data_IF_742184901793
#
_entry.id   IF_742184901793
#
_cell.length_a   1.000
_cell.length_b   1.000
_cell.length_c   1.000
_cell.angle_alpha   90.00
_cell.angle_beta   90.00
_cell.angle_gamma   90.00
#
_symmetry.space_group_name_H-M   'P 1'
#
loop_
_entity.id
_entity.type
_entity.pdbx_description
1 polymer ?
#
# COMPACT_ATOMS: atom_id res chain seq x y z
N UNK A 1 -7.79 -25.64 -29.13
CA UNK A 1 -7.70 -25.69 -28.18
C UNK A 1 -7.51 -24.46 -27.09
N UNK A 2 -8.61 -25.01 -26.03
CA UNK A 2 -9.64 -24.43 -25.26
C UNK A 2 -8.98 -22.60 -24.57
N UNK A 3 -9.72 -21.93 -25.10
CA UNK A 3 -9.33 -20.19 -24.32
C UNK A 3 -10.09 -20.64 -23.21
N UNK A 4 -9.14 -21.12 -22.69
CA UNK A 4 -9.88 -20.71 -20.62
C UNK A 4 -9.76 -19.20 -20.46
N UNK A 5 -11.20 -18.90 -20.44
CA UNK A 5 -12.12 -17.55 -20.32
C UNK A 5 -11.32 -17.55 -18.36
N UNK A 6 -10.31 -17.36 -17.75
CA UNK A 6 -10.80 -17.22 -16.37
C UNK A 6 -11.63 -16.22 -16.37
N UNK A 7 -13.32 -16.68 -15.51
CA UNK A 7 -14.34 -15.91 -15.18
C UNK A 7 -14.20 -14.74 -13.77
N UNK A 8 -12.78 -14.84 -12.89
CA UNK A 8 -13.25 -14.27 -12.09
C UNK A 8 -11.99 -13.28 -11.28
N UNK A 9 -11.02 -12.33 -12.03
CA UNK A 9 -10.41 -11.36 -11.72
C UNK A 9 -10.64 -10.24 -12.51
N UNK A 10 -11.40 -9.82 -12.43
CA UNK A 10 -11.88 -8.16 -13.06
C UNK A 10 -12.11 -7.74 -10.96
N UNK A 11 -11.07 -7.09 -10.77
CA UNK A 11 -11.12 -5.69 -9.62
C UNK A 11 -12.86 -5.46 -9.54
N UNK A 12 -13.28 -6.58 -8.14
CA UNK A 12 -14.08 -6.01 -7.21
C UNK A 12 -13.94 -5.55 -6.22
N UNK A 13 -13.32 -4.59 -5.96
CA UNK A 13 -13.54 -3.30 -4.89
C UNK A 13 -14.85 -4.08 -4.12
N UNK A 14 -14.57 -4.98 -2.76
CA UNK A 14 -15.32 -5.84 -2.37
C UNK A 14 -16.76 -4.91 -2.29
N UNK A 15 -18.02 -5.19 -2.91
CA UNK A 15 -19.08 -4.23 -2.68
C UNK A 15 -20.35 -5.56 -2.53
N UNK A 16 -20.46 -6.36 -1.43
CA UNK A 16 -22.00 -6.14 -0.74
C UNK A 16 -23.01 -5.86 -1.33
N UNK A 17 -23.75 -6.07 -2.47
CA UNK A 17 -25.06 -5.10 -2.87
C UNK A 17 -25.85 -5.50 -2.04
N UNK A 18 -26.49 -4.66 -1.27
CA UNK A 18 -27.63 -4.48 -0.15
C UNK A 18 -28.53 -5.84 -0.94
N UNK A 19 -29.10 -6.93 -0.27
CA UNK A 19 -30.41 -7.25 -1.10
C UNK A 19 -31.33 -6.45 -0.69
N UNK A 20 -32.40 -6.40 -1.41
CA UNK A 20 -33.91 -5.50 -1.35
C UNK A 20 -34.12 -4.08 -1.26
N UNK A 21 -35.00 -3.38 -1.84
CA UNK A 21 -35.51 -2.32 -1.27
C UNK A 21 -35.09 -0.56 -1.60
N UNK A 22 -35.10 -0.15 -2.75
CA UNK A 22 -35.10 1.28 -2.62
C UNK A 22 -33.75 1.54 -3.55
N UNK A 23 -33.50 1.43 -4.30
CA UNK A 23 -32.44 2.40 -4.98
C UNK A 23 -31.85 4.08 -3.96
N UNK A 24 -31.94 4.00 -2.94
CA UNK A 24 -31.29 5.53 -2.20
C UNK A 24 -29.79 4.90 -3.53
N UNK A 25 -29.13 5.83 -3.92
CA UNK A 25 -28.05 6.20 -4.49
C UNK A 25 -27.41 6.85 -3.56
N UNK A 26 -26.75 5.77 -2.63
CA UNK A 26 -26.10 5.87 -1.89
C UNK A 26 -24.71 6.02 -2.44
N UNK A 27 -24.07 7.68 -2.22
CA UNK A 27 -22.42 7.97 -3.15
C UNK A 27 -21.96 7.87 -1.80
N UNK A 28 -21.03 7.01 -2.22
CA UNK A 28 -19.51 6.83 -1.45
C UNK A 28 -19.47 8.63 -1.77
N UNK A 29 -18.02 8.71 -0.57
CA UNK A 29 -17.31 9.73 -0.52
C UNK A 29 -16.33 9.74 -1.56
N UNK A 30 -15.76 8.74 -1.82
CA UNK A 30 -14.96 8.70 -3.02
C UNK A 30 -15.72 7.74 -4.25
N UNK A 31 -15.81 8.60 -5.42
CA UNK A 31 -16.10 7.43 -6.86
C UNK A 31 -15.62 6.56 -7.30
N UNK A 32 -15.98 5.59 -7.34
CA UNK A 32 -15.51 4.33 -7.74
C UNK A 32 -14.45 4.53 -9.09
N UNK A 33 -14.85 5.56 -9.65
CA UNK A 33 -14.13 5.77 -10.66
C UNK A 33 -12.48 6.18 -10.46
N UNK A 34 -12.45 6.10 -9.38
CA UNK A 34 -10.97 6.95 -8.67
C UNK A 34 -9.99 6.00 -8.57
N UNK A 35 -10.16 4.78 -8.60
CA UNK A 35 -9.41 4.02 -8.76
C UNK A 35 -8.80 3.60 -9.97
N UNK A 36 -9.78 4.57 -11.21
CA UNK A 36 -9.07 4.07 -12.77
C UNK A 36 -8.84 2.92 -12.75
N UNK A 37 -9.23 1.90 -12.67
CA UNK A 37 -8.63 0.35 -12.84
C UNK A 37 -8.51 0.40 -14.47
N UNK A 38 -9.38 0.69 -15.20
CA UNK A 38 -9.19 0.55 -16.70
C UNK A 38 -7.74 1.49 -17.53
N UNK A 39 -7.38 2.29 -16.71
CA UNK A 39 -6.12 3.09 -17.02
C UNK A 39 -5.22 2.06 -16.30
N UNK A 40 -5.19 2.04 -15.54
CA UNK A 40 -4.02 0.97 -14.36
C UNK A 40 -4.18 -0.59 -15.10
N UNK A 41 -4.68 -1.09 -15.82
CA UNK A 41 -4.80 -2.43 -16.34
C UNK A 41 -4.35 -1.99 -17.71
N UNK A 42 -4.72 -0.84 -18.59
CA UNK A 42 -4.20 -0.53 -19.84
C UNK A 42 -2.95 -0.43 -20.00
N UNK A 43 -2.19 0.14 -18.70
CA UNK A 43 -0.70 0.55 -18.44
C UNK A 43 0.03 -1.02 -18.18
N UNK A 44 -0.17 -1.62 -17.19
CA UNK A 44 0.13 -3.35 -17.04
C UNK A 44 -0.09 -3.99 -18.49
N UNK A 45 -1.03 -3.81 -19.25
CA UNK A 45 -1.39 -4.64 -20.60
C UNK A 45 0.11 -4.21 -21.71
N UNK A 46 1.06 -3.25 -21.11
CA UNK A 46 2.50 -3.34 -22.47
C UNK A 46 2.94 -4.37 -22.76
N UNK A 47 3.74 -4.40 -23.85
CA UNK A 47 4.61 -4.97 -23.85
C UNK A 47 5.74 -5.45 -22.97
N UNK A 48 6.15 -4.35 -22.36
CA UNK A 48 7.38 -4.32 -21.14
C UNK A 48 7.18 -5.42 -19.89
N UNK A 49 5.84 -5.59 -19.37
CA UNK A 49 5.39 -6.59 -18.52
C UNK A 49 5.18 -8.08 -19.13
N UNK A 50 4.74 -8.24 -20.00
CA UNK A 50 4.25 -9.13 -20.78
C UNK A 50 5.51 -10.62 -20.90
N UNK A 51 6.39 -10.40 -21.07
CA UNK A 51 7.64 -11.73 -20.77
C UNK A 51 8.57 -11.70 -19.56
N UNK A 52 7.90 -10.53 -19.26
CA UNK A 52 8.62 -11.33 -17.31
C UNK A 52 7.98 -11.81 -15.92
N UNK A 53 8.10 -12.71 -15.88
CA UNK A 53 7.88 -13.19 -14.86
C UNK A 53 7.86 -12.99 -13.36
N UNK A 54 6.46 -12.48 -12.71
CA UNK A 54 7.22 -11.38 -11.23
C UNK A 54 8.23 -12.02 -10.70
N UNK A 55 7.86 -13.33 -10.30
CA UNK A 55 8.74 -14.11 -9.45
C UNK A 55 10.10 -14.33 -9.58
N UNK A 56 10.38 -14.73 -10.96
CA UNK A 56 11.81 -14.99 -11.38
C UNK A 56 12.58 -13.42 -11.49
N UNK A 57 11.87 -12.56 -11.96
CA UNK A 57 12.30 -10.87 -12.56
C UNK A 57 13.01 -10.75 -10.21
N UNK A 58 11.67 -11.31 -9.41
CA UNK A 58 12.47 -10.62 -8.24
C UNK A 58 13.42 -11.65 -7.99
N UNK A 59 13.53 -12.47 -8.32
CA UNK A 59 14.70 -13.58 -7.51
C UNK A 59 16.12 -13.09 -8.46
N UNK A 60 16.03 -12.82 -9.26
CA UNK A 60 16.82 -11.94 -10.22
C UNK A 60 17.36 -10.74 -9.65
N UNK A 61 16.50 -9.96 -8.95
CA UNK A 61 16.77 -8.71 -8.60
C UNK A 61 17.94 -8.98 -7.13
N UNK A 62 17.10 -10.06 -5.94
CA UNK A 62 17.91 -10.49 -5.18
C UNK A 62 19.27 -11.01 -5.40
N UNK A 63 19.39 -11.71 -6.65
CA UNK A 63 20.60 -12.46 -6.71
C UNK A 63 21.49 -11.57 -7.27
N UNK A 64 21.02 -10.21 -7.84
CA UNK A 64 22.13 -9.18 -8.49
C UNK A 64 22.36 -8.33 -6.83
N UNK A 65 21.62 -8.16 -6.03
CA UNK A 65 21.90 -7.70 -4.84
C UNK A 65 22.91 -8.20 -3.93
N UNK A 66 22.41 -9.48 -3.89
CA UNK A 66 23.79 -10.09 -3.14
C UNK A 66 24.96 -10.72 -3.84
N UNK A 67 25.15 -10.42 -4.90
CA UNK A 67 26.52 -10.67 -5.52
C UNK A 67 27.16 -9.03 -5.43
N UNK A 68 26.94 -8.04 -4.87
CA UNK A 68 26.74 -6.24 -5.06
C UNK A 68 26.86 -5.84 -6.78
N UNK A 69 26.16 -6.76 -7.20
CA UNK A 69 25.76 -5.85 -8.27
C UNK A 69 24.94 -4.67 -8.49
N UNK A 70 24.99 -3.61 -9.07
CA UNK A 70 24.20 -2.34 -9.48
C UNK A 70 22.52 -3.19 -9.55
N UNK A 71 21.84 -2.51 -9.11
CA UNK A 71 20.18 -3.06 -9.85
C UNK A 71 19.60 -2.01 -10.07
N UNK A 72 18.50 -1.80 -11.37
CA UNK A 72 17.93 -0.17 -12.21
C UNK A 72 17.20 -0.33 -11.15
N UNK A 73 17.07 0.93 -10.91
CA UNK A 73 15.42 1.59 -10.29
C UNK A 73 14.01 1.20 -11.11
N UNK A 74 14.43 1.12 -12.74
CA UNK A 74 13.75 0.39 -13.55
C UNK A 74 12.78 -1.21 -13.58
N UNK A 75 13.92 -1.79 -12.96
CA UNK A 75 13.77 -3.35 -13.18
C UNK A 75 13.00 -3.45 -11.47
N UNK A 76 12.98 -3.03 -10.44
CA UNK A 76 12.81 -2.53 -9.40
C UNK A 76 11.30 -2.52 -9.31
N UNK A 77 11.26 -1.18 -10.17
CA UNK A 77 9.28 -1.02 -10.70
C UNK A 77 8.67 -1.67 -11.20
N UNK A 78 9.91 -2.17 -12.24
CA UNK A 78 8.47 -3.43 -13.36
C UNK A 78 8.58 -4.72 -12.50
N UNK A 79 9.19 -5.02 -10.94
CA UNK A 79 8.97 -5.95 -10.17
C UNK A 79 7.72 -5.48 -9.57
N UNK A 80 7.60 -4.19 -8.90
CA UNK A 80 6.35 -3.40 -7.65
C UNK A 80 5.13 -3.86 -8.57
N UNK A 81 5.17 -3.38 -10.30
CA UNK A 81 4.30 -3.20 -10.87
C UNK A 81 3.15 -4.41 -11.18
N UNK A 82 3.95 -5.76 -11.27
CA UNK A 82 3.69 -6.88 -11.22
C UNK A 82 3.47 -7.95 -9.84
N UNK A 83 3.44 -6.89 -9.04
CA UNK A 83 3.09 -7.97 -8.01
C UNK A 83 1.40 -8.60 -7.80
N UNK A 84 0.44 -7.69 -8.90
CA UNK A 84 -0.53 -8.85 -9.36
C UNK A 84 -0.59 -10.28 -9.80
N UNK A 85 0.78 -11.18 -10.28
CA UNK A 85 0.97 -11.84 -10.71
C UNK A 85 1.46 -13.28 -9.31
N UNK A 86 1.46 -12.43 -8.29
CA UNK A 86 1.97 -12.94 -7.28
C UNK A 86 1.01 -13.65 -6.55
N UNK A 87 1.04 -14.41 -5.23
CA UNK A 87 -0.25 -14.48 -4.22
C UNK A 87 0.47 -14.05 -3.04
N UNK A 88 -0.66 -14.22 -1.84
CA UNK A 88 -0.47 -13.67 -0.52
C UNK A 88 0.93 -14.69 0.16
N UNK A 89 1.01 -15.55 0.16
CA UNK A 89 2.02 -16.48 0.46
C UNK A 89 3.29 -16.36 0.23
N UNK A 90 3.40 -15.40 -1.07
CA UNK A 90 4.81 -14.62 -1.47
C UNK A 90 5.16 -13.36 -0.64
N UNK A 91 4.17 -12.50 -0.05
CA UNK A 91 4.39 -11.76 0.24
C UNK A 91 5.84 -11.30 1.38
N UNK A 92 6.17 -12.59 2.29
CA UNK A 92 7.44 -12.50 2.64
C UNK A 92 8.51 -11.85 1.80
N UNK A 93 8.59 -12.87 0.32
CA UNK A 93 9.48 -12.39 -0.68
C UNK A 93 9.13 -11.17 -1.54
N UNK A 94 7.82 -10.55 -0.72
CA UNK A 94 8.00 -9.06 -1.81
C UNK A 94 8.46 -8.38 -0.54
N UNK A 95 8.74 -8.58 0.71
CA UNK A 95 9.34 -7.87 1.84
C UNK A 95 10.53 -7.88 2.04
N UNK A 96 11.11 -9.08 1.52
CA UNK A 96 12.80 -9.60 1.44
C UNK A 96 13.26 -8.48 0.35
N UNK A 97 12.82 -8.67 -0.72
CA UNK A 97 12.99 -7.83 -2.21
C UNK A 97 12.95 -6.14 -1.61
N UNK A 98 11.87 -5.45 -0.75
CA UNK A 98 12.31 -4.52 -0.72
C UNK A 98 13.42 -3.96 0.05
N UNK A 99 13.46 -4.62 1.31
CA UNK A 99 14.15 -4.11 2.02
C UNK A 99 15.43 -4.70 2.01
N UNK A 100 15.89 -5.47 0.51
CA UNK A 100 17.30 -6.09 0.26
C UNK A 100 17.36 -4.38 -0.75
N UNK A 101 16.22 -3.94 -1.48
CA UNK A 101 17.17 -3.24 -2.43
C UNK A 101 16.99 -1.66 -2.02
N UNK A 102 15.83 -1.16 -0.95
CA UNK A 102 17.09 -0.33 0.11
C UNK A 102 18.26 0.08 0.63
N UNK A 103 18.57 -1.48 0.95
CA UNK A 103 19.80 -1.13 1.54
C UNK A 103 20.90 -0.95 0.38
N UNK A 104 20.52 -0.47 -1.10
CA UNK A 104 21.57 -0.38 -2.27
C UNK A 104 21.38 1.08 -2.20
N UNK A 105 22.76 1.44 -3.43
CA UNK A 105 22.78 2.79 -3.45
C UNK A 105 21.62 3.41 -4.39
N UNK A 106 21.09 2.38 -4.84
CA UNK A 106 19.61 3.05 -6.13
C UNK A 106 18.60 3.17 -5.62
N UNK A 107 18.68 3.21 -4.01
CA UNK A 107 17.41 3.09 -3.57
C UNK A 107 17.06 4.80 -3.62
N UNK A 108 17.62 5.44 -3.90
CA UNK A 108 17.93 7.07 -4.26
C UNK A 108 17.15 7.66 -5.15
N UNK A 109 17.04 6.27 -6.06
CA UNK A 109 16.69 6.64 -7.67
C UNK A 109 15.07 5.86 -8.01
N UNK A 110 14.67 5.45 -6.65
CA UNK A 110 12.91 4.90 -6.79
C UNK A 110 11.81 5.68 -7.33
N UNK A 111 11.21 5.23 -8.25
CA UNK A 111 10.33 6.04 -9.18
C UNK A 111 9.31 6.08 -8.06
N UNK A 112 8.75 7.15 -8.13
CA UNK A 112 7.41 7.31 -7.65
C UNK A 112 5.97 6.52 -8.10
N UNK A 113 6.54 5.80 -9.28
CA UNK A 113 5.40 4.76 -9.65
C UNK A 113 5.34 3.51 -8.86
N UNK A 114 6.55 3.46 -8.34
CA UNK A 114 7.25 2.18 -7.33
C UNK A 114 6.23 2.10 -6.15
N UNK A 115 6.00 2.97 -4.98
CA UNK A 115 5.42 2.78 -4.41
C UNK A 115 4.12 2.79 -4.27
N UNK A 116 3.38 3.51 -5.62
CA UNK A 116 2.21 3.27 -5.99
C UNK A 116 1.56 1.57 -6.27
N UNK A 117 2.71 1.36 -6.96
CA UNK A 117 2.72 -0.07 -7.61
C UNK A 117 2.42 -0.79 -6.04
N UNK A 118 3.56 -1.12 -5.24
CA UNK A 118 3.04 -1.47 -4.00
C UNK A 118 2.04 -1.51 -3.33
N UNK A 119 1.78 -0.16 -2.82
CA UNK A 119 0.56 -0.16 -2.25
C UNK A 119 -0.60 -0.80 -2.76
N UNK A 120 -0.97 -0.80 -4.34
CA UNK A 120 -1.77 -1.46 -5.06
C UNK A 120 -2.03 -2.77 -4.60
N UNK A 121 -0.83 -3.32 -4.85
CA UNK A 121 -0.66 -4.90 -4.71
C UNK A 121 -1.06 -5.03 -3.49
N UNK A 122 -1.09 -4.35 -2.67
CA UNK A 122 -1.10 -5.00 -1.08
C UNK A 122 -2.60 -4.65 -0.38
N UNK A 123 -3.36 -3.34 -1.26
CA UNK A 123 -4.60 -3.68 -1.13
C UNK A 123 -5.42 -4.54 -1.85
N UNK A 124 -4.86 -4.93 -3.03
CA UNK A 124 -5.11 -6.50 -3.67
C UNK A 124 -5.20 -7.80 -3.03
N UNK A 125 -3.93 -7.51 -2.43
CA UNK A 125 -3.93 -8.38 -1.57
C UNK A 125 -4.85 -8.70 -0.02
N UNK A 126 -5.10 -7.77 0.22
CA UNK A 126 -6.01 -7.27 1.33
C UNK A 126 -5.65 -7.62 2.86
N UNK A 127 -4.29 -7.31 2.79
CA UNK A 127 -3.13 -7.54 4.04
C UNK A 127 -2.93 -5.86 4.19
N UNK A 128 -4.00 -5.16 4.72
CA UNK A 128 -4.05 -4.10 5.68
C UNK A 128 -2.79 -3.59 6.31
N UNK A 129 -2.93 -4.51 7.49
CA UNK A 129 -2.27 -4.30 8.75
C UNK A 129 -0.36 -4.29 7.84
N UNK A 130 -0.08 -5.15 7.14
CA UNK A 130 1.04 -5.29 6.39
C UNK A 130 1.39 -4.11 5.84
N UNK A 131 0.55 -3.98 5.09
CA UNK A 131 0.73 -2.26 4.32
C UNK A 131 1.09 -1.22 5.43
N UNK A 132 -0.05 -0.92 5.95
CA UNK A 132 0.22 0.01 6.90
C UNK A 132 1.84 0.12 7.65
N UNK A 133 2.30 -1.38 8.15
CA UNK A 133 3.06 -1.88 8.63
C UNK A 133 4.54 -1.59 7.57
N UNK A 134 4.28 -1.30 6.28
CA UNK A 134 5.26 -0.77 5.82
C UNK A 134 5.57 0.31 5.15
N UNK A 135 4.63 1.58 5.66
CA UNK A 135 3.93 2.76 5.93
C UNK A 135 4.65 3.25 6.68
N UNK A 136 4.16 2.82 7.96
CA UNK A 136 5.20 3.63 9.18
C UNK A 136 6.77 3.05 9.08
N UNK A 137 7.15 2.01 8.56
CA UNK A 137 8.53 2.05 8.30
C UNK A 137 9.04 2.55 7.34
N UNK A 138 8.46 3.94 6.70
CA UNK A 138 8.61 4.09 5.97
C UNK A 138 10.25 4.33 5.39
N UNK A 139 11.10 4.68 5.99
CA UNK A 139 12.76 4.81 6.33
C UNK A 139 13.30 3.53 5.52
N UNK A 140 12.73 2.49 6.18
CA UNK A 140 13.22 1.14 6.08
C UNK A 140 12.97 0.54 4.36
N UNK A 141 11.44 0.99 4.68
CA UNK A 141 10.79 0.11 2.65
C UNK A 141 10.84 1.54 1.44
N UNK A 142 11.09 2.56 2.22
CA UNK A 142 11.13 3.19 0.72
C UNK A 142 9.79 3.77 0.28
N UNK A 143 8.52 2.94 0.57
CA UNK A 143 7.37 3.55 0.36
C UNK A 143 6.84 4.33 1.37
N UNK A 144 6.74 5.28 0.03
CA UNK A 144 6.28 7.02 0.79
C UNK A 144 4.65 6.94 0.08
N UNK A 145 3.79 7.19 0.71
CA UNK A 145 2.47 7.38 0.21
C UNK A 145 2.22 8.83 -0.64
N UNK A 146 1.64 8.41 -1.68
CA UNK A 146 1.96 9.61 -2.62
C UNK A 146 0.41 10.16 -2.79
N UNK A 147 -0.64 11.50 -3.02
CA UNK A 147 -1.74 11.74 -2.94
C UNK A 147 -3.21 10.68 -3.63
N UNK A 148 -2.24 9.81 -4.33
CA UNK A 148 -3.44 8.96 -5.32
C UNK A 148 -3.40 7.65 -4.22
N UNK A 149 -2.16 7.18 -3.99
CA UNK A 149 -2.59 6.24 -3.18
C UNK A 149 -3.13 6.79 -1.63
N UNK A 150 -3.43 7.85 -1.09
CA UNK A 150 -3.66 7.76 0.03
C UNK A 150 -5.12 7.99 0.07
N UNK A 151 -6.07 8.42 -1.04
CA UNK A 151 -6.86 8.36 -1.27
C UNK A 151 -7.79 7.27 -1.55
N UNK A 152 -7.06 6.41 -2.38
CA UNK A 152 -7.33 4.84 -2.64
C UNK A 152 -7.21 3.81 -1.29
N UNK A 153 -6.48 3.88 -0.17
CA UNK A 153 -5.82 3.32 1.08
C UNK A 153 -7.06 3.82 1.94
N UNK A 154 -7.49 5.14 2.23
CA UNK A 154 -8.20 5.93 2.42
C UNK A 154 -9.68 5.67 2.27
N UNK A 155 -10.37 5.47 1.06
CA UNK A 155 -11.02 5.13 0.90
C UNK A 155 -11.67 3.39 1.14
N UNK A 156 -10.65 2.59 1.25
CA UNK A 156 -10.67 0.77 1.14
C UNK A 156 -10.79 1.09 2.84
N UNK A 157 -10.51 1.68 3.70
CA UNK A 157 -10.44 1.37 5.04
C UNK A 157 -11.77 2.47 5.90
N UNK A 158 -12.17 3.63 5.35
CA UNK A 158 -13.29 3.94 5.43
C UNK A 158 -14.87 3.31 5.34
N UNK A 159 -14.26 2.62 3.67
CA UNK A 159 -15.30 1.29 3.45
C UNK A 159 -15.81 -0.03 4.43
N UNK A 160 -14.91 -0.28 4.97
CA UNK A 160 -14.11 -1.23 5.70
C UNK A 160 -14.92 -0.67 7.19
N UNK A 161 -14.82 0.16 7.31
CA UNK A 161 -14.87 0.73 8.96
C UNK A 161 -13.94 0.84 9.89
N UNK A 162 -12.71 0.68 8.96
CA UNK A 162 -10.62 1.03 9.89
C UNK A 162 -11.12 2.42 9.91
N UNK A 163 -11.20 2.94 10.77
CA UNK A 163 -11.59 4.64 11.34
C UNK A 163 -10.04 4.82 11.21
N UNK A 164 -8.95 3.80 12.15
CA UNK A 164 -8.03 4.42 12.58
C UNK A 164 -6.62 4.04 11.64
N UNK A 165 -7.07 3.09 10.84
CA UNK A 165 -6.36 2.64 9.01
C UNK A 165 -6.41 4.08 8.66
N UNK A 166 -7.76 4.47 8.53
CA UNK A 166 -7.74 5.84 7.44
C UNK A 166 -6.89 6.95 7.95
N UNK A 167 -7.37 7.35 9.77
CA UNK A 167 -6.21 8.27 10.42
C UNK A 167 -4.74 8.11 9.70
N UNK A 168 -4.20 7.19 10.56
CA UNK A 168 -3.00 6.54 10.13
C UNK A 168 -2.45 6.74 8.74
N UNK A 169 -3.13 6.65 7.54
CA UNK A 169 -2.93 7.54 6.39
C UNK A 169 -2.61 8.50 6.56
N UNK A 170 -3.61 9.61 7.02
CA UNK A 170 -3.74 10.96 6.96
C UNK A 170 -2.37 11.15 7.69
N UNK A 171 -2.20 10.22 9.11
CA UNK A 171 -0.92 10.54 9.67
C UNK A 171 0.29 11.11 8.59
N UNK A 172 0.81 9.90 7.96
CA UNK A 172 1.72 10.12 6.88
C UNK A 172 1.93 10.53 5.97
N UNK A 173 0.74 11.35 5.58
CA UNK A 173 0.45 12.25 4.69
C UNK A 173 1.37 13.83 5.45
N UNK A 174 0.59 14.03 6.78
CA UNK A 174 0.92 15.04 7.80
C UNK A 174 2.52 14.75 8.08
N UNK A 175 3.66 13.74 7.72
CA UNK A 175 4.55 13.33 8.47
C UNK A 175 5.60 13.92 7.35
N UNK A 176 4.85 13.69 6.22
CA UNK A 176 5.65 13.98 5.11
C UNK A 176 5.31 15.43 4.25
N UNK A 177 4.61 16.08 5.41
CA UNK A 177 4.03 17.83 5.11
C UNK A 177 3.49 18.03 4.16
N UNK A 178 2.47 17.04 3.32
CA UNK A 178 1.77 16.78 2.26
C UNK A 178 0.65 18.10 2.62
N UNK A 179 0.26 18.43 3.59
CA UNK A 179 -0.43 19.50 3.85
C UNK A 179 -0.26 21.11 4.06
N UNK A 180 1.55 21.15 3.96
CA UNK A 180 2.19 22.44 3.97
C UNK A 180 2.35 22.53 2.57
N UNK A 181 2.10 22.14 1.66
CA UNK A 181 2.25 22.44 0.38
C UNK A 181 1.60 23.37 -0.24
N UNK A 182 1.52 24.22 -1.34
CA UNK A 182 0.93 25.89 -1.48
C UNK A 182 -0.30 24.84 -2.53
N UNK A 183 -0.59 23.83 -3.13
CA UNK A 183 -1.41 22.79 -3.90
C UNK A 183 -1.82 21.68 -3.53
N UNK A 184 -2.61 21.98 -2.16
CA UNK A 184 -3.11 20.43 -1.40
C UNK A 184 -4.22 19.98 -2.57
N UNK A 185 -3.98 18.83 -2.70
CA UNK A 185 -5.50 18.50 -3.65
C UNK A 185 -6.25 18.37 -2.75
N UNK A 186 -7.57 18.86 -3.40
CA UNK A 186 -9.30 19.46 -2.82
C UNK A 186 -9.25 18.22 -1.77
N UNK A 187 -9.30 17.13 -2.64
CA UNK A 187 -10.14 15.19 -2.19
C UNK A 187 -9.15 14.83 -1.46
N UNK A 188 -7.52 14.84 -1.37
CA UNK A 188 -6.81 14.48 -0.32
C UNK A 188 -7.28 15.06 0.73
N UNK A 189 -7.42 16.06 1.14
CA UNK A 189 -7.45 17.18 2.49
C UNK A 189 -9.09 16.96 2.72
N UNK A 190 -10.07 16.78 1.69
CA UNK A 190 -11.27 16.51 2.38
C UNK A 190 -11.60 14.89 2.78
N UNK A 191 -10.90 13.95 2.20
CA UNK A 191 -10.68 12.39 2.60
C UNK A 191 -10.22 12.71 3.89
N UNK A 192 -9.04 13.20 4.25
CA UNK A 192 -8.24 12.96 5.52
C UNK A 192 -9.10 13.46 6.58
N UNK A 193 -9.99 15.08 6.01
CA UNK A 193 -10.39 15.08 7.48
C UNK A 193 -12.07 14.72 7.90
N UNK A 194 -12.25 13.93 6.49
CA UNK A 194 -13.65 13.11 6.79
C UNK A 194 -13.47 11.63 7.76
N UNK A 195 -12.02 11.04 7.24
CA UNK A 195 -11.46 10.10 8.02
C UNK A 195 -11.29 10.66 9.92
N UNK A 196 -10.72 12.05 10.09
CA UNK A 196 -10.88 12.20 11.05
C UNK A 196 -12.63 12.14 12.16
N UNK A 197 -13.55 12.89 11.40
CA UNK A 197 -14.62 13.12 11.70
C UNK A 197 -15.13 11.80 12.15
N UNK A 198 -15.11 10.90 10.95
CA UNK A 198 -15.68 9.19 10.95
C UNK A 198 -14.54 8.46 12.60
N UNK A 199 -13.64 9.17 12.61
CA UNK A 199 -13.07 8.56 14.34
C UNK A 199 -13.29 8.88 15.30
N UNK A 200 -13.64 10.16 15.52
CA UNK A 200 -14.31 10.86 16.51
C UNK A 200 -15.80 10.31 16.45
N UNK A 201 -16.77 10.05 15.59
CA UNK A 201 -17.77 9.92 15.71
C UNK A 201 -17.96 8.62 16.23
N UNK A 202 -17.17 7.89 15.76
CA UNK A 202 -16.99 6.27 16.52
C UNK A 202 -15.98 5.78 17.74
N UNK A 203 -15.82 6.85 18.13
CA UNK A 203 -14.92 6.72 20.03
C UNK A 203 -13.18 5.87 18.91
N UNK A 204 -13.09 5.86 17.89
CA UNK A 204 -11.85 4.43 17.60
C UNK A 204 -10.36 5.54 17.87
N UNK A 205 -10.49 6.74 18.22
CA UNK A 205 -9.07 7.24 18.80
C UNK A 205 -8.95 7.41 20.19
N UNK A 206 -9.70 5.90 20.87
CA UNK A 206 -8.98 5.97 22.59
C UNK A 206 -8.23 4.43 21.69
N UNK A 207 -6.78 5.06 21.79
CA UNK A 207 -5.68 3.93 22.10
C UNK A 207 -5.93 3.28 23.52
N UNK A 208 -6.54 1.95 23.96
CA UNK A 208 -6.60 1.68 25.22
C UNK A 208 -5.28 1.55 25.22
N UNK A 209 -5.10 2.20 26.23
CA UNK A 209 -3.44 2.08 27.08
C UNK A 209 -2.70 0.40 26.79
N UNK A 210 -2.75 -0.25 26.68
CA UNK A 210 -1.74 -1.49 26.94
C UNK A 210 -1.24 -1.32 28.32
N UNK A 211 -1.46 -1.94 29.37
CA UNK A 211 -1.57 -2.24 30.92
C UNK A 211 0.30 -2.25 30.34
N UNK A 212 0.83 -1.31 31.26
CA UNK A 212 2.19 -1.82 30.95
C UNK A 212 3.22 -3.09 31.69
N UNK A 213 3.73 -3.81 30.37
CA UNK A 213 4.01 -5.12 30.63
C UNK A 213 4.89 -5.27 31.63
N UNK A 214 5.01 -5.64 32.90
CA UNK A 214 5.47 -5.81 34.33
C UNK A 214 6.87 -5.36 34.12
N UNK A 215 7.54 -4.46 34.57
CA UNK A 215 9.23 -4.21 34.22
C UNK A 215 9.64 -5.34 34.89
N UNK A 216 10.63 -6.10 34.53
CA UNK A 216 11.33 -6.78 34.72
C UNK A 216 12.67 -6.08 34.90
N UNK A 217 13.29 -5.56 35.88
CA UNK A 217 14.50 -4.91 36.40
C UNK A 217 15.95 -5.76 35.50
N UNK A 218 16.13 -5.11 34.23
CA UNK A 218 17.63 -5.32 33.92
C UNK A 218 18.63 -4.58 34.36
N UNK A 219 19.12 -5.67 35.29
CA UNK A 219 20.21 -4.62 36.20
C UNK A 219 21.36 -4.70 35.27
N UNK A 220 21.87 -3.69 35.00
CA UNK A 220 23.33 -3.75 33.99
C UNK A 220 24.65 -3.80 35.16
N UNK A 221 25.30 -4.67 34.59
CA UNK A 221 26.62 -4.51 35.80
C UNK A 221 27.62 -3.99 34.46
N UNK A 222 28.06 -3.01 35.11
CA UNK A 222 29.49 -2.42 34.38
C UNK A 222 29.94 -3.00 35.01
N UNK A 223 30.92 -3.64 33.78
CA UNK A 223 32.42 -4.47 34.29
C UNK A 223 33.31 -3.34 34.14
N UNK A 224 34.05 -2.90 34.97
CA UNK A 224 35.15 -2.44 35.74
C UNK A 224 36.64 -2.79 34.86
#
# INVERSE_FOLDING_TARGET
MSRLTWPYYTCTFFRKQPKYGLKLWYRYFIPDSYASVDIWNARLSSDIFRNISARDHGLKLLQKINSGKVVSPLDYDIFANKLDELDVKSLDFVEEVIMSYMNTQSAVDVRDSTSHAFIRGYLNFREVDRLLKLIECRSKTGIFVDFASAVLMMDVFLRKGEWNSAIAVSWELCLQEYFSLENVRPLVLATSLFSCMKSIEHDSYVVKESEPADDKEVRYQICK
#
